data_IF_377159754374
#
_entry.id   IF_377159754374
#
_cell.length_a   1.000
_cell.length_b   1.000
_cell.length_c   1.000
_cell.angle_alpha   90.00
_cell.angle_beta   90.00
_cell.angle_gamma   90.00
#
_symmetry.space_group_name_H-M   'P 1'
#
loop_
_entity.id
_entity.type
_entity.pdbx_description
1 polymer ?
#
# COMPACT_ATOMS: atom_id res chain seq x y z
N UNK A 1 -6.33 -13.53 21.08
CA UNK A 1 -5.13 -14.09 20.25
C UNK A 1 -5.36 -15.07 19.04
N UNK A 2 -6.28 -16.21 18.57
CA UNK A 2 -6.38 -16.48 17.55
C UNK A 2 -7.15 -15.79 15.97
N UNK A 3 -7.82 -15.02 16.51
CA UNK A 3 -8.15 -13.82 15.43
C UNK A 3 -7.02 -12.90 14.56
N UNK A 4 -6.16 -12.50 15.50
CA UNK A 4 -4.83 -11.48 15.27
C UNK A 4 -4.06 -12.84 14.36
N UNK A 5 -3.96 -13.94 14.82
CA UNK A 5 -3.13 -14.83 13.62
C UNK A 5 -3.79 -15.35 12.50
N UNK A 6 -5.48 -15.83 12.54
CA UNK A 6 -6.48 -15.57 11.44
C UNK A 6 -6.19 -15.06 10.57
N UNK A 7 -5.56 -13.30 11.49
CA UNK A 7 -5.38 -12.17 10.05
C UNK A 7 -4.22 -12.52 8.94
N UNK A 8 -3.40 -13.28 9.70
CA UNK A 8 -1.89 -12.95 8.96
C UNK A 8 -2.01 -14.13 8.23
N UNK A 9 -2.76 -15.44 8.31
CA UNK A 9 -2.97 -16.21 7.44
C UNK A 9 -3.22 -16.08 6.24
N UNK A 10 -4.15 -15.15 6.10
CA UNK A 10 -4.07 -14.61 4.16
C UNK A 10 -2.96 -14.11 3.72
N UNK A 11 -2.88 -12.71 4.52
CA UNK A 11 -1.30 -12.22 4.12
C UNK A 11 0.10 -13.64 3.80
N UNK A 12 0.12 -14.69 4.56
CA UNK A 12 0.58 -15.77 4.37
C UNK A 12 0.27 -16.08 3.26
N UNK A 13 -0.86 -16.78 2.33
CA UNK A 13 -1.12 -17.54 1.57
C UNK A 13 -0.16 -16.49 0.38
N UNK A 14 -0.97 -15.19 0.27
CA UNK A 14 -0.29 -14.23 -0.75
C UNK A 14 0.92 -14.60 -1.26
N UNK A 15 1.60 -14.82 0.12
CA UNK A 15 3.31 -14.89 -0.36
C UNK A 15 3.79 -16.33 -0.92
N UNK A 16 2.52 -17.16 -0.55
CA UNK A 16 3.30 -18.80 -1.34
C UNK A 16 3.00 -18.00 -2.87
N UNK A 17 3.79 -18.88 -3.77
CA UNK A 17 3.57 -19.59 -5.30
C UNK A 17 3.60 -20.74 -5.11
N UNK A 18 3.19 -21.75 -6.16
CA UNK A 18 3.62 -22.96 -6.45
C UNK A 18 4.25 -23.51 -7.57
N UNK A 19 5.19 -24.25 -7.51
CA UNK A 19 6.25 -24.42 -8.76
C UNK A 19 5.28 -25.76 -9.06
N UNK A 20 5.37 -26.60 -10.21
CA UNK A 20 4.39 -27.28 -10.46
C UNK A 20 5.25 -27.94 -11.68
N UNK A 21 5.54 -29.27 -10.97
CA UNK A 21 6.23 -30.55 -11.61
C UNK A 21 5.20 -30.89 -12.11
N UNK A 22 4.97 -32.11 -11.45
CA UNK A 22 4.18 -33.30 -12.01
C UNK A 22 2.60 -32.73 -12.15
N UNK A 23 2.41 -31.32 -11.08
CA UNK A 23 0.47 -30.55 -11.14
C UNK A 23 -0.31 -31.75 -10.15
N UNK A 24 0.24 -32.94 -9.47
CA UNK A 24 -0.63 -33.78 -8.85
C UNK A 24 -1.49 -33.40 -7.26
N UNK A 25 -0.40 -32.35 -6.87
CA UNK A 25 -0.55 -31.65 -5.30
C UNK A 25 -1.41 -30.35 -5.63
N UNK A 26 -1.04 -29.50 -6.71
CA UNK A 26 -1.76 -28.36 -7.11
C UNK A 26 -2.75 -27.92 -7.59
N UNK A 27 -4.30 -26.87 -6.87
CA UNK A 27 -5.27 -27.15 -7.09
C UNK A 27 -4.81 -25.57 -8.40
N UNK A 28 -5.76 -26.49 -9.61
CA UNK A 28 -5.61 -25.43 -10.83
C UNK A 28 -6.07 -24.09 -10.17
N UNK A 29 -7.64 -23.97 -10.14
CA UNK A 29 -7.95 -22.58 -9.83
C UNK A 29 -7.60 -22.04 -8.12
N UNK A 30 -7.05 -22.76 -7.62
CA UNK A 30 -7.15 -22.48 -6.04
C UNK A 30 -5.72 -22.34 -5.40
N UNK A 31 -5.04 -22.59 -6.22
CA UNK A 31 -3.29 -22.29 -5.88
C UNK A 31 -3.00 -21.06 -7.16
N UNK A 32 -1.53 -20.62 -6.45
CA UNK A 32 -1.23 -19.54 -7.37
C UNK A 32 -0.17 -20.43 -7.78
N UNK A 33 -0.13 -21.07 -9.10
CA UNK A 33 1.39 -21.43 -9.85
C UNK A 33 1.93 -20.97 -11.31
N UNK A 34 0.60 -20.32 -11.84
CA UNK A 34 0.86 -19.96 -13.12
C UNK A 34 0.67 -18.56 -13.18
N UNK A 35 0.17 -18.11 -12.34
CA UNK A 35 0.42 -16.09 -12.03
C UNK A 35 0.35 -15.80 -10.34
N UNK A 36 1.23 -14.71 -9.98
CA UNK A 36 1.02 -14.00 -8.37
C UNK A 36 0.08 -14.33 -7.58
N UNK A 37 -1.19 -14.80 -8.03
CA UNK A 37 -2.72 -15.49 -7.58
C UNK A 37 -3.28 -16.59 -8.07
N UNK A 38 -4.26 -16.90 -7.48
CA UNK A 38 -4.84 -18.00 -8.17
C UNK A 38 -5.99 -17.79 -8.87
N UNK A 39 -5.93 -18.20 -10.07
CA UNK A 39 -6.63 -18.16 -11.04
C UNK A 39 -8.18 -17.69 -10.91
N UNK A 40 -8.56 -18.47 -9.77
CA UNK A 40 -10.22 -17.84 -9.47
C UNK A 40 -9.83 -16.42 -9.00
N UNK A 41 -9.15 -16.13 -8.37
CA UNK A 41 -9.07 -14.08 -8.30
C UNK A 41 -8.60 -13.27 -9.76
N UNK A 42 -8.08 -14.07 -11.09
CA UNK A 42 -8.07 -13.87 -11.63
C UNK A 42 -8.51 -13.48 -13.03
N UNK A 43 -9.91 -14.97 -12.80
CA UNK A 43 -10.35 -15.24 -13.91
C UNK A 43 -11.81 -15.76 -13.26
N UNK A 44 -12.78 -14.97 -12.36
CA UNK A 44 -13.56 -15.40 -11.52
C UNK A 44 -14.83 -15.39 -12.04
N UNK A 45 -14.89 -15.00 -13.70
CA UNK A 45 -16.06 -15.40 -14.06
C UNK A 45 -16.28 -16.95 -14.96
N UNK A 46 -14.78 -17.16 -15.29
CA UNK A 46 -14.99 -18.91 -15.52
C UNK A 46 -14.99 -19.43 -14.18
N UNK A 47 -14.32 -18.94 -13.26
CA UNK A 47 -14.46 -19.73 -12.25
C UNK A 47 -15.80 -19.95 -11.60
N UNK A 48 -16.72 -19.34 -11.98
CA UNK A 48 -18.08 -19.46 -11.21
C UNK A 48 -18.50 -20.20 -12.00
N UNK A 49 -18.36 -20.49 -13.30
CA UNK A 49 -19.03 -21.40 -13.82
C UNK A 49 -17.84 -23.03 -14.81
N UNK A 50 -16.58 -23.21 -13.72
CA UNK A 50 -16.34 -24.12 -13.78
C UNK A 50 -16.73 -25.18 -13.23
N UNK A 51 -16.71 -26.04 -13.46
CA UNK A 51 -17.07 -27.64 -12.77
C UNK A 51 -15.80 -28.24 -12.12
N UNK A 52 -14.87 -28.00 -12.83
CA UNK A 52 -13.26 -28.46 -11.94
C UNK A 52 -12.87 -27.70 -10.65
N UNK A 53 -13.65 -27.27 -10.14
CA UNK A 53 -13.12 -25.71 -9.11
C UNK A 53 -11.82 -26.59 -8.08
N UNK A 54 -12.03 -27.90 -8.13
CA UNK A 54 -10.91 -28.86 -6.98
C UNK A 54 -10.07 -29.65 -7.81
N UNK A 55 -10.23 -29.23 -9.10
CA UNK A 55 -9.04 -30.22 -9.59
C UNK A 55 -7.75 -29.78 -9.58
N UNK A 56 -6.56 -31.00 -9.73
CA UNK A 56 -5.42 -30.50 -9.80
C UNK A 56 -5.06 -30.36 -11.45
N UNK A 57 -3.61 -29.77 -11.15
CA UNK A 57 -3.25 -29.37 -12.80
C UNK A 57 -3.05 -30.75 -13.47
N UNK A 58 -2.77 -32.00 -12.93
CA UNK A 58 -2.72 -33.24 -13.48
C UNK A 58 -3.85 -33.47 -14.00
N UNK A 59 -5.22 -33.20 -13.49
CA UNK A 59 -6.38 -33.63 -13.71
C UNK A 59 -6.87 -32.69 -15.18
N UNK A 60 -6.41 -31.75 -15.99
CA UNK A 60 -6.88 -30.12 -16.06
C UNK A 60 -6.14 -30.81 -17.39
N UNK A 61 -5.28 -31.64 -18.40
CA UNK A 61 -4.85 -31.66 -19.63
C UNK A 61 -4.32 -32.86 -19.76
N UNK A 62 -4.23 -33.30 -21.06
CA UNK A 62 -3.88 -34.68 -21.79
C UNK A 62 -2.75 -34.31 -22.41
N UNK A 63 -2.00 -35.21 -22.60
CA UNK A 63 -0.30 -34.80 -23.50
C UNK A 63 -0.71 -35.59 -24.85
N UNK A 64 -0.91 -34.22 -25.78
CA UNK A 64 -1.12 -34.87 -27.74
C UNK A 64 0.51 -35.55 -28.30
N UNK A 65 0.02 -35.85 -28.98
CA UNK A 65 0.91 -37.04 -29.51
C UNK A 65 2.14 -35.91 -30.26
N UNK A 66 2.40 -34.57 -30.45
CA UNK A 66 3.18 -33.75 -30.31
C UNK A 66 3.72 -33.37 -29.37
N UNK A 67 3.35 -33.58 -28.42
CA UNK A 67 3.92 -33.30 -26.86
C UNK A 67 3.07 -32.00 -26.38
N UNK A 68 2.10 -31.27 -27.07
CA UNK A 68 2.04 -30.42 -26.28
C UNK A 68 0.53 -30.61 -25.45
N UNK A 69 0.86 -29.90 -24.28
CA UNK A 69 -1.04 -29.92 -23.51
C UNK A 69 -2.06 -29.64 -23.69
N UNK A 70 -2.95 -30.36 -23.99
CA UNK A 70 -4.44 -29.48 -24.13
C UNK A 70 -5.28 -29.88 -23.27
N UNK A 71 -5.49 -28.36 -22.64
CA UNK A 71 -5.98 -28.23 -21.73
C UNK A 71 -7.83 -28.49 -21.65
N UNK A 72 -8.50 -29.22 -20.69
CA UNK A 72 -9.46 -29.22 -20.30
C UNK A 72 -10.43 -28.48 -19.37
N UNK A 73 -10.92 -27.24 -19.68
CA UNK A 73 -11.13 -26.79 -18.36
C UNK A 73 -12.91 -27.37 -18.80
N UNK A 74 -13.74 -27.47 -18.50
CA UNK A 74 -15.31 -27.97 -18.21
C UNK A 74 -16.04 -27.01 -17.85
N UNK A 75 -17.15 -26.31 -18.18
CA UNK A 75 -17.94 -25.49 -17.36
C UNK A 75 -19.28 -25.84 -18.02
N UNK A 76 -20.30 -25.79 -16.86
CA UNK A 76 -21.51 -26.21 -16.76
C UNK A 76 -22.53 -25.09 -17.46
N UNK A 77 -22.50 -24.49 -18.16
CA UNK A 77 -23.04 -23.29 -19.53
C UNK A 77 -22.26 -23.28 -20.36
N UNK A 78 -22.76 -22.80 -21.53
CA UNK A 78 -22.54 -21.55 -22.62
C UNK A 78 -21.92 -20.27 -21.91
N UNK A 79 -20.83 -20.07 -22.60
CA UNK A 79 -20.17 -19.19 -21.61
C UNK A 79 -20.86 -17.77 -22.62
N UNK A 80 -20.48 -16.71 -21.92
CA UNK A 80 -21.10 -15.35 -22.48
C UNK A 80 -19.76 -14.53 -23.37
N UNK A 81 -19.98 -13.64 -23.93
CA UNK A 81 -18.48 -13.21 -24.93
C UNK A 81 -17.83 -12.64 -23.97
N UNK A 82 -17.92 -12.11 -22.84
CA UNK A 82 -16.99 -11.13 -21.86
C UNK A 82 -16.30 -12.77 -21.60
N UNK A 83 -17.17 -13.66 -20.71
CA UNK A 83 -16.02 -15.19 -20.49
C UNK A 83 -14.97 -15.47 -21.54
N UNK A 84 -15.82 -15.85 -22.53
CA UNK A 84 -15.08 -16.13 -24.11
C UNK A 84 -13.60 -15.33 -24.34
N UNK A 85 -13.88 -13.87 -23.74
CA UNK A 85 -12.55 -13.37 -23.87
C UNK A 85 -11.65 -13.44 -22.25
N UNK A 86 -12.10 -13.80 -21.29
CA UNK A 86 -11.29 -14.75 -19.86
C UNK A 86 -10.70 -15.79 -20.70
N UNK A 87 -11.27 -16.92 -21.48
CA UNK A 87 -11.08 -17.64 -21.79
C UNK A 87 -9.67 -17.78 -22.66
N UNK A 88 -9.75 -17.13 -23.63
CA UNK A 88 -8.92 -16.75 -24.78
C UNK A 88 -7.62 -16.61 -23.99
N UNK A 89 -7.46 -15.35 -22.75
CA UNK A 89 -6.76 -15.08 -22.09
C UNK A 89 -5.77 -16.54 -21.04
N UNK A 90 -6.80 -16.75 -20.89
CA UNK A 90 -6.61 -17.75 -20.08
C UNK A 90 -5.22 -19.11 -21.12
N UNK A 91 -6.00 -19.32 -21.95
CA UNK A 91 -5.33 -20.27 -23.10
C UNK A 91 -3.77 -20.18 -23.07
N UNK A 92 -4.06 -18.56 -23.79
CA UNK A 92 -2.81 -18.15 -23.84
C UNK A 92 -1.76 -18.27 -23.11
N UNK A 93 -1.87 -17.93 -21.76
CA UNK A 93 -1.16 -17.79 -20.34
C UNK A 93 -0.97 -19.73 -20.65
N UNK A 94 -1.89 -20.24 -20.32
CA UNK A 94 -1.13 -21.74 -20.54
C UNK A 94 -0.73 -22.44 -21.67
N UNK A 95 -0.49 -21.72 -22.98
CA UNK A 95 0.04 -22.37 -24.36
C UNK A 95 1.82 -21.79 -24.03
N UNK A 96 1.93 -21.19 -22.97
CA UNK A 96 3.01 -20.99 -22.80
C UNK A 96 3.56 -21.40 -21.63
N UNK A 97 2.80 -22.35 -20.92
CA UNK A 97 3.33 -22.90 -19.24
C UNK A 97 3.85 -23.78 -19.82
N UNK A 98 5.09 -24.46 -19.29
CA UNK A 98 6.17 -25.82 -19.56
C UNK A 98 6.03 -26.13 -17.74
N UNK A 99 5.69 -27.36 -17.21
CA UNK A 99 6.32 -27.53 -15.87
C UNK A 99 7.66 -27.75 -15.78
N UNK A 100 8.08 -27.36 -14.74
CA UNK A 100 9.38 -27.09 -14.00
C UNK A 100 9.75 -29.03 -14.07
N UNK A 101 11.42 -28.81 -14.18
CA UNK A 101 12.42 -30.17 -14.13
C UNK A 101 12.12 -30.72 -12.67
N UNK A 102 11.98 -31.53 -12.12
CA UNK A 102 11.61 -32.28 -10.60
C UNK A 102 10.17 -33.18 -10.57
N UNK A 103 10.43 -33.96 -10.01
CA UNK A 103 9.62 -35.12 -9.31
C UNK A 103 8.68 -34.81 -8.86
N UNK A 104 8.38 -34.20 -8.13
CA UNK A 104 7.06 -33.40 -7.18
C UNK A 104 6.76 -32.08 -7.26
N UNK A 105 6.02 -31.75 -6.83
CA UNK A 105 4.87 -30.41 -6.90
C UNK A 105 5.63 -29.30 -5.65
N UNK A 106 6.37 -28.03 -5.69
CA UNK A 106 7.41 -27.29 -5.00
C UNK A 106 6.29 -26.00 -4.34
N UNK A 107 6.48 -25.64 -3.39
CA UNK A 107 6.46 -24.25 -2.73
C UNK A 107 7.42 -23.54 -2.53
N UNK A 108 7.32 -22.20 -3.25
CA UNK A 108 8.45 -21.21 -3.02
C UNK A 108 7.87 -20.25 -1.90
N UNK A 109 8.22 -19.30 -1.74
CA UNK A 109 8.15 -17.78 -1.15
C UNK A 109 8.54 -16.95 -1.80
N UNK A 110 7.79 -16.52 -2.32
CA UNK A 110 7.80 -15.20 -3.33
C UNK A 110 8.53 -13.34 -2.65
N UNK A 111 8.21 -13.69 -1.46
CA UNK A 111 9.06 -12.60 -1.05
C UNK A 111 10.25 -12.94 -0.09
N UNK A 112 11.24 -13.60 -0.86
CA UNK A 112 12.54 -13.86 -1.01
C UNK A 112 13.28 -14.02 -1.99
N UNK A 113 14.52 -14.05 -1.93
CA UNK A 113 15.15 -13.86 -3.29
C UNK A 113 15.32 -15.91 -3.65
N UNK A 114 15.76 -16.08 -2.18
CA UNK A 114 16.37 -17.67 -1.93
C UNK A 114 15.07 -18.47 -2.32
N UNK A 115 13.71 -18.12 -2.52
CA UNK A 115 12.67 -18.28 -2.81
C UNK A 115 12.01 -19.49 -1.46
N UNK A 116 12.90 -19.24 -0.36
CA UNK A 116 12.49 -19.97 0.80
C UNK A 116 12.04 -19.06 1.64
N UNK A 117 10.89 -19.48 2.70
CA UNK A 117 9.97 -18.93 3.44
C UNK A 117 10.78 -18.45 4.80
N UNK A 118 11.05 -17.09 5.18
CA UNK A 118 11.66 -16.91 6.43
C UNK A 118 10.77 -16.26 7.11
N UNK A 119 10.51 -15.82 8.45
CA UNK A 119 9.59 -15.04 9.77
C UNK A 119 9.97 -13.55 8.95
N UNK A 120 11.26 -13.06 8.88
CA UNK A 120 11.90 -11.39 8.56
C UNK A 120 11.37 -11.30 7.37
N UNK A 121 11.07 -12.19 6.03
CA UNK A 121 10.13 -11.39 4.68
C UNK A 121 9.21 -11.14 4.88
N UNK A 122 8.27 -12.63 5.63
CA UNK A 122 7.09 -12.36 6.25
C UNK A 122 6.51 -11.10 6.37
N UNK A 123 7.34 -11.24 7.76
CA UNK A 123 6.95 -10.09 8.91
C UNK A 123 7.49 -8.43 8.09
N UNK A 124 8.08 -8.83 7.17
CA UNK A 124 8.64 -7.50 6.87
C UNK A 124 7.38 -7.06 5.41
N UNK A 125 6.76 -8.00 4.74
CA UNK A 125 6.05 -7.44 4.32
C UNK A 125 4.84 -7.80 4.68
N UNK A 126 4.60 -7.89 6.08
CA UNK A 126 2.86 -7.29 6.36
C UNK A 126 2.82 -5.99 7.08
N UNK A 127 4.39 -5.46 7.85
CA UNK A 127 4.24 -4.48 8.37
C UNK A 127 4.87 -2.93 7.96
N UNK A 128 5.41 -3.59 6.49
CA UNK A 128 5.58 -2.48 5.40
C UNK A 128 5.06 -3.28 4.15
N UNK A 129 3.88 -3.00 3.51
CA UNK A 129 3.28 -2.82 2.37
C UNK A 129 4.42 -2.13 1.32
N UNK A 130 4.59 -2.47 0.24
CA UNK A 130 5.34 -1.80 -0.59
C UNK A 130 4.93 -0.19 -0.88
N UNK A 131 3.58 -0.24 -1.12
CA UNK A 131 2.57 0.86 -1.07
C UNK A 131 2.71 2.55 0.31
N UNK A 132 3.40 1.74 1.16
CA UNK A 132 3.78 2.76 2.36
C UNK A 132 4.21 3.32 2.47
N UNK A 133 4.25 4.94 2.15
CA UNK A 133 5.59 5.74 2.67
C UNK A 133 6.37 5.27 3.97
N UNK A 134 7.60 5.39 4.17
CA UNK A 134 8.68 5.23 4.98
C UNK A 134 8.05 6.01 6.16
N UNK A 135 8.39 5.36 7.27
CA UNK A 135 7.89 6.32 8.54
C UNK A 135 8.68 7.30 8.90
N UNK A 136 8.45 8.52 8.80
CA UNK A 136 9.35 9.44 8.89
C UNK A 136 9.83 9.74 10.51
N UNK A 137 10.59 9.11 11.15
CA UNK A 137 11.12 8.74 12.21
C UNK A 137 11.57 10.49 12.92
N UNK A 138 12.56 11.05 11.76
CA UNK A 138 13.27 11.79 12.37
C UNK A 138 12.24 13.41 12.55
N UNK A 139 11.41 13.30 11.95
CA UNK A 139 10.18 14.40 11.67
C UNK A 139 9.49 14.08 13.16
N UNK A 140 9.08 12.84 13.51
CA UNK A 140 8.52 12.85 14.51
C UNK A 140 9.20 12.82 15.83
N UNK A 141 10.69 12.14 15.92
CA UNK A 141 11.21 11.98 17.56
C UNK A 141 12.65 13.19 17.09
N UNK A 142 11.84 14.53 16.82
CA UNK A 142 12.81 15.62 16.64
C UNK A 142 13.33 16.28 18.47
N UNK A 143 14.70 16.85 18.45
CA UNK A 143 14.97 17.42 19.60
C UNK A 143 14.17 18.71 19.88
N UNK A 144 13.48 19.30 18.86
CA UNK A 144 12.88 21.08 18.80
C UNK A 144 11.48 20.94 19.61
N UNK A 145 11.41 19.81 19.79
CA UNK A 145 9.61 19.96 20.90
C UNK A 145 9.55 18.92 22.08
N UNK A 146 9.08 19.04 23.25
CA UNK A 146 8.95 17.75 24.05
C UNK A 146 8.52 16.79 23.93
N UNK A 147 9.13 15.58 24.39
CA UNK A 147 8.62 13.95 24.18
C UNK A 147 7.04 14.13 23.55
N UNK A 148 6.22 14.71 24.80
CA UNK A 148 4.68 14.40 24.47
C UNK A 148 4.30 14.74 23.30
N UNK A 149 4.62 15.49 22.66
CA UNK A 149 4.53 16.32 21.31
C UNK A 149 4.64 15.01 20.21
N UNK A 150 5.87 14.65 20.25
CA UNK A 150 6.42 13.22 19.43
C UNK A 150 5.44 12.11 19.53
N UNK A 151 4.94 12.19 20.66
CA UNK A 151 4.04 11.19 21.21
C UNK A 151 2.91 11.52 20.59
N UNK A 152 2.58 12.51 20.48
CA UNK A 152 1.02 13.07 19.29
C UNK A 152 1.22 13.01 18.07
N UNK A 153 2.39 12.87 17.50
CA UNK A 153 2.65 13.27 16.03
C UNK A 153 2.56 11.74 15.77
N UNK A 154 3.10 10.68 16.53
CA UNK A 154 2.80 9.31 16.41
C UNK A 154 1.84 9.10 16.24
N UNK A 155 0.94 9.01 16.97
CA UNK A 155 -0.49 9.02 17.21
C UNK A 155 -1.13 9.48 15.80
N UNK A 156 -1.33 10.71 15.25
CA UNK A 156 -1.49 11.10 14.45
C UNK A 156 -0.98 10.00 13.11
N UNK A 157 0.43 10.37 13.02
CA UNK A 157 0.74 9.37 11.39
C UNK A 157 -0.27 8.67 11.59
N UNK A 158 -0.36 7.81 12.48
CA UNK A 158 -0.72 6.21 13.08
C UNK A 158 -2.64 6.46 13.06
N UNK A 159 -3.06 7.66 12.55
CA UNK A 159 -4.39 8.25 12.85
C UNK A 159 -5.32 7.77 13.89
N UNK A 160 -4.66 7.65 15.19
CA UNK A 160 -4.68 6.82 16.11
C UNK A 160 -5.25 7.94 17.33
N UNK A 161 -5.88 8.93 17.27
CA UNK A 161 -5.59 10.34 18.13
C UNK A 161 -7.57 9.97 18.62
N UNK A 162 -8.07 10.40 19.81
CA UNK A 162 -9.28 10.47 20.24
C UNK A 162 -10.57 10.97 19.25
N UNK A 163 -10.52 10.84 17.91
CA UNK A 163 -11.30 11.20 17.19
C UNK A 163 -12.22 10.37 17.27
N UNK A 164 -13.93 11.09 17.01
CA UNK A 164 -15.01 10.47 16.96
C UNK A 164 -14.92 8.91 15.89
N UNK A 165 -14.77 9.25 14.68
CA UNK A 165 -14.47 7.96 14.05
C UNK A 165 -13.49 6.52 14.75
N UNK A 166 -12.57 6.82 15.16
CA UNK A 166 -12.14 6.29 16.15
C UNK A 166 -12.49 5.59 16.97
N UNK A 167 -13.67 6.52 17.87
CA UNK A 167 -14.44 6.07 18.56
C UNK A 167 -15.24 5.07 18.08
N UNK A 168 -16.11 5.55 16.87
CA UNK A 168 -16.92 4.66 15.97
C UNK A 168 -16.78 2.76 15.97
N UNK A 169 -15.31 3.04 15.01
CA UNK A 169 -14.09 1.80 15.23
C UNK A 169 -14.62 0.93 16.61
N UNK A 170 -14.36 1.36 17.96
CA UNK A 170 -14.34 0.94 19.20
C UNK A 170 -16.11 0.80 20.01
N UNK A 171 -16.80 0.66 18.92
CA UNK A 171 -18.41 0.94 19.18
C UNK A 171 -18.76 1.16 20.10
N UNK A 172 -18.20 2.82 19.49
CA UNK A 172 -19.33 3.60 20.34
C UNK A 172 -20.56 4.53 19.31
N UNK A 173 -21.37 4.56 19.68
CA UNK A 173 -22.81 4.89 19.03
C UNK A 173 -22.79 6.53 18.77
N UNK A 174 -23.34 6.97 18.04
CA UNK A 174 -23.90 8.55 18.32
C UNK A 174 -23.81 9.07 16.79
N UNK A 175 -23.70 10.45 16.07
CA UNK A 175 -23.39 11.29 14.91
C UNK A 175 -22.25 11.41 15.22
N UNK A 176 -20.80 11.35 14.09
CA UNK A 176 -19.61 11.75 13.45
C UNK A 176 -20.07 13.24 13.18
N UNK A 177 -19.99 14.15 13.88
CA UNK A 177 -19.93 15.98 13.39
C UNK A 177 -18.51 16.31 14.02
N UNK A 178 -17.43 17.30 13.37
CA UNK A 178 -16.08 17.35 13.80
C UNK A 178 -17.31 18.74 14.90
N UNK A 179 -16.79 19.06 16.30
CA UNK A 179 -17.15 19.94 16.83
C UNK A 179 -16.89 21.76 16.75
N UNK A 180 -15.77 21.31 16.10
CA UNK A 180 -14.74 22.62 15.94
C UNK A 180 -15.43 23.55 14.66
N UNK A 181 -15.87 22.53 13.63
CA UNK A 181 -16.63 23.58 12.28
C UNK A 181 -18.21 23.34 11.70
N UNK A 182 -18.39 21.88 12.91
CA UNK A 182 -19.93 21.61 12.87
C UNK A 182 -20.44 21.28 11.23
N UNK A 183 -19.35 20.81 10.23
CA UNK A 183 -19.86 20.87 9.08
C UNK A 183 -19.49 19.67 8.40
N UNK A 184 -18.60 19.12 8.63
CA UNK A 184 -17.66 17.11 8.71
C UNK A 184 -17.79 16.63 9.57
N UNK A 185 -17.77 15.23 9.54
CA UNK A 185 -17.37 14.17 10.11
C UNK A 185 -15.89 14.45 10.51
N UNK A 186 -15.79 14.35 11.93
CA UNK A 186 -14.83 14.19 12.50
C UNK A 186 -14.02 13.32 12.09
N UNK A 187 -12.24 13.22 12.00
CA UNK A 187 -11.27 12.26 11.68
C UNK A 187 -9.93 13.11 11.61
N UNK A 188 -9.17 12.12 11.97
CA UNK A 188 -7.68 12.62 12.47
C UNK A 188 -7.16 13.49 11.57
N UNK A 189 -7.13 13.55 10.08
CA UNK A 189 -6.96 14.62 9.01
C UNK A 189 -8.34 15.98 9.00
N UNK A 190 -9.27 15.98 9.34
CA UNK A 190 -9.70 17.01 9.04
C UNK A 190 -9.40 17.60 10.34
N UNK A 191 -9.90 17.39 11.49
CA UNK A 191 -9.42 18.07 12.89
C UNK A 191 -8.53 18.41 12.89
N UNK A 192 -7.20 17.94 11.85
CA UNK A 192 -5.75 18.29 12.25
C UNK A 192 -5.61 19.54 11.23
N UNK A 193 -6.28 19.27 9.99
CA UNK A 193 -5.77 19.52 8.71
C UNK A 193 -6.99 20.56 7.65
N UNK A 194 -8.03 19.75 7.67
CA UNK A 194 -9.37 20.54 6.65
C UNK A 194 -10.17 21.11 7.58
N UNK A 195 -10.24 20.76 9.00
CA UNK A 195 -10.93 21.80 9.41
C UNK A 195 -11.33 23.41 9.44
N UNK A 196 -11.89 24.02 8.85
CA UNK A 196 -12.33 25.52 8.64
C UNK A 196 -11.10 26.51 10.12
N UNK A 197 -11.06 25.83 11.16
CA UNK A 197 -10.78 25.90 12.33
C UNK A 197 -9.05 26.13 12.55
N UNK A 198 -9.07 24.96 12.61
CA UNK A 198 -7.74 24.14 12.96
C UNK A 198 -7.16 24.98 11.21
N UNK A 199 -7.33 25.18 10.43
CA UNK A 199 -6.64 25.97 8.80
C UNK A 199 -6.65 27.31 9.46
N UNK A 200 -7.30 27.97 10.18
CA UNK A 200 -7.31 29.62 10.99
C UNK A 200 -6.00 29.51 11.90
N UNK A 201 -5.82 28.27 12.35
CA UNK A 201 -5.06 28.21 13.66
C UNK A 201 -3.75 28.07 13.00
N UNK A 202 -3.48 27.78 11.84
CA UNK A 202 -2.64 27.00 11.03
C UNK A 202 -1.66 28.31 10.23
N UNK A 203 -2.92 28.99 9.68
CA UNK A 203 -2.44 30.41 8.99
C UNK A 203 -2.20 31.33 9.65
N UNK A 204 -2.77 31.45 11.48
CA UNK A 204 -2.02 32.60 12.14
C UNK A 204 -0.34 32.16 12.40
N UNK A 205 -0.44 31.10 13.25
CA UNK A 205 0.61 30.49 13.35
C UNK A 205 1.97 30.46 12.03
N UNK A 206 1.69 30.25 10.80
CA UNK A 206 2.45 30.18 9.30
C UNK A 206 3.02 31.91 9.26
N UNK A 207 1.67 32.65 9.76
CA UNK A 207 1.82 34.28 9.50
C UNK A 207 3.08 34.73 10.34
N UNK A 208 2.99 34.58 11.75
CA UNK A 208 3.76 34.69 12.71
C UNK A 208 5.50 33.97 12.77
N UNK A 209 5.20 32.77 12.14
CA UNK A 209 6.87 32.69 12.19
C UNK A 209 7.17 33.34 10.51
N UNK A 210 6.48 33.33 9.31
CA UNK A 210 7.02 34.31 8.43
C UNK A 210 7.40 35.92 8.88
N UNK A 211 6.79 36.32 9.58
CA UNK A 211 7.00 37.68 10.43
C UNK A 211 8.43 37.43 10.95
N UNK A 212 8.37 36.90 12.01
CA UNK A 212 9.58 36.88 12.89
C UNK A 212 10.74 36.54 12.00
N UNK A 213 10.98 35.87 11.31
CA UNK A 213 11.63 35.61 9.91
C UNK A 213 12.03 36.42 9.24
N UNK A 214 10.76 37.58 9.04
CA UNK A 214 11.10 38.55 8.07
C UNK A 214 11.93 39.99 8.76
N UNK A 215 11.82 39.67 10.16
CA UNK A 215 12.36 40.75 10.62
C UNK A 215 13.33 40.17 11.63
N UNK A 216 13.82 38.91 11.06
CA UNK A 216 15.19 38.59 11.66
C UNK A 216 16.03 38.84 10.08
N UNK A 217 15.48 38.40 9.49
CA UNK A 217 16.72 39.05 8.02
C UNK A 217 16.67 40.57 7.41
N UNK A 218 15.39 41.66 8.14
CA UNK A 218 15.92 42.90 8.13
C UNK A 218 16.44 43.68 8.89
N UNK A 219 16.52 43.10 10.18
CA UNK A 219 17.89 42.95 10.85
C UNK A 219 19.21 42.31 11.01
N UNK A 220 19.18 41.77 9.87
CA UNK A 220 20.59 41.28 9.30
C UNK A 220 21.37 41.62 8.03
N UNK A 221 19.94 42.45 7.10
CA UNK A 221 20.02 43.00 5.91
C UNK A 221 20.60 44.72 6.67
N UNK A 222 20.34 44.75 7.30
CA UNK A 222 20.40 46.80 7.69
C UNK A 222 22.21 46.76 8.73
N UNK A 223 22.39 45.79 8.99
CA UNK A 223 23.66 45.69 9.61
C UNK A 223 24.91 45.19 8.15
N UNK A 224 24.50 45.03 6.86
CA UNK A 224 25.73 44.88 5.75
C UNK A 224 25.65 45.78 4.62
N UNK A 225 26.55 46.37 4.53
CA UNK A 225 26.62 47.78 3.23
C UNK A 225 26.20 46.81 1.62
N UNK A 226 26.64 45.48 1.98
CA UNK A 226 26.24 44.66 0.30
C UNK A 226 25.11 44.62 0.44
N UNK A 227 24.43 44.45 1.21
CA UNK A 227 22.71 44.67 1.02
C UNK A 227 21.45 45.64 0.60
N UNK A 228 22.32 47.04 0.38
CA UNK A 228 22.19 48.66 0.70
C UNK A 228 21.08 48.38 -0.60
N UNK A 229 19.56 48.57 -0.52
CA UNK A 229 18.51 48.42 -1.24
C UNK A 229 17.72 47.59 -1.96
N UNK A 230 18.24 46.49 -1.44
CA UNK A 230 17.39 45.05 -1.44
C UNK A 230 16.25 45.05 -0.52
N UNK A 231 15.24 44.55 -1.04
CA UNK A 231 14.12 44.66 -0.17
C UNK A 231 13.87 43.17 0.16
N UNK A 232 13.11 42.93 1.23
CA UNK A 232 13.50 42.08 2.28
C UNK A 232 11.88 40.60 1.69
N UNK A 233 11.35 41.48 0.02
CA UNK A 233 10.59 40.53 -0.43
C UNK A 233 11.64 39.83 -1.29
N UNK A 234 12.42 40.53 -2.12
CA UNK A 234 13.66 39.70 -3.18
C UNK A 234 14.78 39.00 -2.56
N UNK A 235 14.58 39.39 -0.93
CA UNK A 235 15.45 38.60 -0.58
C UNK A 235 15.06 36.93 0.03
N UNK A 236 13.95 37.34 0.80
CA UNK A 236 12.92 36.55 0.83
C UNK A 236 13.20 34.74 -1.09
N UNK A 237 12.52 35.64 -1.76
CA UNK A 237 12.40 35.17 -3.13
C UNK A 237 13.91 34.51 -3.28
N UNK A 238 14.66 35.21 -3.28
CA UNK A 238 15.79 34.56 -3.94
C UNK A 238 17.09 34.16 -2.87
N UNK A 239 16.41 34.25 -1.86
CA UNK A 239 17.61 33.51 -0.56
C UNK A 239 18.77 33.28 -1.14
N UNK A 240 18.97 31.78 -1.58
CA UNK A 240 20.04 30.90 -1.80
C UNK A 240 20.94 31.83 -2.61
N UNK A 241 20.43 32.53 -3.81
CA UNK A 241 21.40 33.00 -4.99
C UNK A 241 22.24 34.51 -4.32
N UNK A 242 21.19 35.09 -3.41
CA UNK A 242 21.98 36.47 -2.86
C UNK A 242 22.62 35.52 -1.89
N UNK A 243 22.54 35.03 -0.88
CA UNK A 243 23.53 34.38 0.52
C UNK A 243 24.92 33.63 0.12
N UNK A 244 25.44 32.99 -1.73
CA UNK A 244 26.45 32.58 -2.01
C UNK A 244 27.19 33.61 -3.13
N UNK A 245 26.06 34.64 -3.76
CA UNK A 245 26.71 35.33 -4.71
C UNK A 245 25.99 36.96 -4.26
N UNK A 246 26.56 37.40 -3.39
CA UNK A 246 25.79 39.06 -2.65
C UNK A 246 26.02 40.09 -3.94
N UNK A 247 25.02 40.58 -4.01
CA UNK A 247 24.78 41.74 -5.08
C UNK A 247 25.63 43.36 -4.95
#
# INVERSE_FOLDING_TARGET
MWRGISNVKKKYIEGIRYQACNGIKIKFWLDPWLKDKPLCDVFPGLFAVANTKDFFIADMFEIEESGRLSWNCQFNRRLYDYEIREVVRLLADLDVFCFEDGEDDGREWKWNKGKSFSVKSCYNNITHPQSSTPFPVDKIWSKEWPQRVSFFLWLVYKLRILTYDSLMKKGRYGPNVCYMCLKKEESVNHTLLHCDFAQNIWRMLLLEVVDKIKLMMAFWVEGREEFRGVSIEQMVVNWKEMFYDPP
#
